data_IF_089186280211
#
_entry.id   IF_089186280211
#
_cell.length_a   1.000
_cell.length_b   1.000
_cell.length_c   1.000
_cell.angle_alpha   90.00
_cell.angle_beta   90.00
_cell.angle_gamma   90.00
#
_symmetry.space_group_name_H-M   'P 1'
#
loop_
_entity.id
_entity.type
_entity.pdbx_description
1 polymer ?
#
# COMPACT_ATOMS: atom_id res chain seq x y z
N UNK A 1 1.22 -22.28 45.57
CA UNK A 1 0.44 -22.17 44.37
C UNK A 1 0.69 -21.28 43.61
N UNK A 2 2.08 -21.39 43.09
CA UNK A 2 2.36 -20.28 41.80
C UNK A 2 2.23 -21.05 40.18
N UNK A 3 1.44 -20.66 39.94
CA UNK A 3 0.70 -20.94 38.67
C UNK A 3 1.73 -20.59 37.35
N UNK A 4 2.72 -21.98 36.82
CA UNK A 4 3.41 -21.76 35.73
C UNK A 4 2.50 -21.78 34.37
N UNK A 5 2.10 -20.80 33.80
CA UNK A 5 1.41 -21.37 32.30
C UNK A 5 2.86 -21.87 31.28
N UNK A 6 1.77 -23.16 30.80
CA UNK A 6 3.32 -23.59 29.61
C UNK A 6 3.00 -22.83 28.77
N UNK A 7 4.18 -22.20 28.26
CA UNK A 7 4.48 -22.14 27.19
C UNK A 7 4.17 -22.60 25.58
N UNK A 8 3.31 -21.78 24.70
CA UNK A 8 2.82 -22.82 23.63
C UNK A 8 4.74 -23.25 22.89
N UNK A 9 4.49 -24.46 22.17
CA UNK A 9 5.35 -25.02 21.80
C UNK A 9 5.65 -24.18 20.63
N UNK A 10 6.62 -24.12 20.64
CA UNK A 10 7.52 -23.79 19.79
C UNK A 10 7.44 -24.12 18.30
N UNK A 11 6.74 -23.75 17.37
CA UNK A 11 6.59 -24.83 16.22
C UNK A 11 7.85 -24.83 15.41
N UNK A 12 8.60 -26.02 15.53
CA UNK A 12 9.76 -26.20 14.81
C UNK A 12 9.70 -26.56 13.41
N UNK A 13 10.01 -25.34 13.16
CA UNK A 13 10.06 -25.43 11.63
C UNK A 13 11.01 -25.80 11.25
N UNK A 14 11.10 -26.90 9.84
CA UNK A 14 12.43 -27.64 9.71
C UNK A 14 13.90 -26.54 8.94
N UNK A 15 14.59 -26.65 10.18
CA UNK A 15 16.19 -25.75 9.77
C UNK A 15 16.23 -25.81 8.26
N UNK A 16 14.96 -24.95 7.40
CA UNK A 16 15.19 -24.42 6.03
C UNK A 16 16.68 -23.77 5.91
N UNK A 17 17.63 -24.86 5.89
CA UNK A 17 19.22 -24.56 6.07
C UNK A 17 19.67 -23.48 4.69
N UNK A 18 19.72 -22.41 5.01
CA UNK A 18 19.52 -20.98 3.95
C UNK A 18 20.81 -22.14 2.65
N UNK A 19 20.27 -21.72 1.56
CA UNK A 19 21.65 -22.12 0.08
C UNK A 19 22.69 -21.27 0.81
N UNK A 20 23.89 -21.74 1.77
CA UNK A 20 24.94 -20.81 1.88
C UNK A 20 25.46 -20.60 0.37
N UNK A 21 25.42 -18.85 0.18
CA UNK A 21 26.34 -18.85 -1.16
C UNK A 21 27.30 -19.34 -1.25
N UNK A 22 27.59 -20.09 -2.29
CA UNK A 22 28.95 -20.42 -2.58
C UNK A 22 30.13 -19.48 -2.57
N UNK A 23 31.06 -19.60 -0.80
CA UNK A 23 31.67 -18.44 -0.83
C UNK A 23 33.11 -18.65 -0.89
N UNK A 24 33.43 -18.04 -2.00
CA UNK A 24 34.86 -18.37 -2.27
C UNK A 24 35.84 -17.15 -2.94
N UNK A 25 34.90 -16.32 -3.85
CA UNK A 25 35.44 -15.06 -4.30
C UNK A 25 34.68 -13.66 -4.24
N UNK A 26 34.97 -13.08 -3.58
CA UNK A 26 33.87 -11.35 -3.36
C UNK A 26 34.25 -11.05 -4.85
N UNK A 27 32.80 -11.08 -5.29
CA UNK A 27 32.43 -10.66 -6.36
C UNK A 27 33.01 -9.27 -6.69
N UNK A 28 34.36 -8.66 -7.43
CA UNK A 28 34.65 -7.64 -7.70
C UNK A 28 33.48 -6.66 -8.45
N UNK A 29 33.11 -5.86 -7.88
CA UNK A 29 31.93 -4.97 -8.61
C UNK A 29 32.62 -3.83 -9.45
N UNK A 30 32.71 -3.90 -10.88
CA UNK A 30 33.48 -2.51 -11.70
C UNK A 30 32.04 -2.03 -11.86
N UNK A 31 32.68 -1.00 -12.90
CA UNK A 31 30.97 -0.03 -12.88
C UNK A 31 29.82 -0.85 -14.16
N UNK A 32 30.68 -1.80 -15.26
CA UNK A 32 29.70 -2.22 -15.92
C UNK A 32 28.85 -3.57 -15.36
N UNK A 33 29.88 -4.43 -14.72
CA UNK A 33 28.37 -5.88 -14.02
C UNK A 33 27.63 -5.40 -12.88
N UNK A 34 27.92 -3.90 -12.65
CA UNK A 34 27.13 -3.08 -11.64
C UNK A 34 25.82 -2.55 -12.15
N UNK A 35 26.28 -2.24 -13.67
CA UNK A 35 24.98 -1.98 -14.46
C UNK A 35 24.21 -3.00 -14.72
N UNK A 36 25.14 -4.37 -15.53
CA UNK A 36 23.93 -5.21 -15.75
C UNK A 36 23.31 -6.15 -14.88
N UNK A 37 24.02 -5.71 -13.65
CA UNK A 37 23.04 -6.95 -12.17
C UNK A 37 22.09 -5.69 -12.12
N UNK A 38 22.23 -4.47 -12.27
CA UNK A 38 20.88 -3.97 -11.90
C UNK A 38 20.01 -3.87 -12.88
N UNK A 39 20.38 -3.74 -14.01
CA UNK A 39 19.18 -3.84 -15.20
C UNK A 39 18.52 -5.77 -15.22
N UNK A 40 19.55 -6.52 -14.66
CA UNK A 40 19.37 -8.00 -14.61
C UNK A 40 18.17 -8.34 -13.75
N UNK A 41 18.28 -7.63 -11.81
CA UNK A 41 17.69 -7.14 -11.24
C UNK A 41 16.08 -6.84 -11.30
N UNK A 42 16.89 -5.72 -11.98
CA UNK A 42 15.11 -4.84 -12.28
C UNK A 42 13.62 -6.21 -13.06
N UNK A 43 14.33 -6.61 -14.47
CA UNK A 43 13.57 -7.43 -15.16
C UNK A 43 13.12 -8.21 -14.59
N UNK A 44 14.20 -9.02 -13.86
CA UNK A 44 13.63 -10.18 -12.94
C UNK A 44 12.35 -9.89 -11.85
N UNK A 45 12.50 -8.94 -11.66
CA UNK A 45 11.90 -8.51 -10.21
C UNK A 45 10.49 -7.95 -10.83
N UNK A 46 10.56 -7.07 -12.01
CA UNK A 46 9.03 -6.58 -13.14
C UNK A 46 7.84 -8.18 -13.41
N UNK A 47 9.25 -9.47 -13.67
CA UNK A 47 8.44 -10.34 -14.35
C UNK A 47 7.96 -11.40 -12.97
N UNK A 48 7.76 -10.51 -11.57
CA UNK A 48 7.52 -10.70 -10.23
C UNK A 48 7.94 -12.10 -9.62
N UNK A 49 9.49 -12.01 -9.70
CA UNK A 49 9.99 -12.97 -9.04
C UNK A 49 10.62 -12.26 -7.73
N UNK A 50 10.38 -13.33 -6.68
CA UNK A 50 10.75 -12.71 -5.10
C UNK A 50 12.50 -12.28 -5.04
N UNK A 51 12.74 -11.10 -4.36
CA UNK A 51 13.90 -10.56 -4.12
C UNK A 51 14.95 -11.42 -3.64
N UNK A 52 14.38 -12.52 -2.58
CA UNK A 52 15.34 -13.73 -1.98
C UNK A 52 15.39 -14.56 -2.88
N UNK A 53 14.63 -14.80 -3.98
CA UNK A 53 15.23 -15.62 -5.31
C UNK A 53 15.82 -15.08 -6.12
N UNK A 54 15.75 -13.88 -6.76
CA UNK A 54 16.75 -13.24 -7.06
C UNK A 54 18.44 -13.16 -6.76
N UNK A 55 18.32 -12.80 -5.56
CA UNK A 55 19.83 -12.56 -4.10
C UNK A 55 20.03 -14.28 -4.47
N UNK A 56 19.74 -14.98 -4.75
CA UNK A 56 19.83 -16.67 -4.25
C UNK A 56 20.34 -16.91 -5.69
N UNK A 57 20.62 -16.76 -6.94
CA UNK A 57 20.94 -16.94 -8.14
C UNK A 57 22.75 -16.86 -8.26
N UNK A 58 23.22 -17.76 -8.84
CA UNK A 58 24.88 -17.54 -9.09
C UNK A 58 24.62 -15.88 -10.06
N UNK A 59 26.32 -15.53 -9.68
CA UNK A 59 26.54 -13.98 -10.04
C UNK A 59 25.72 -12.87 -10.03
N UNK A 60 24.77 -12.78 -8.90
CA UNK A 60 23.80 -12.10 -8.46
C UNK A 60 24.44 -11.12 -7.07
N UNK A 61 23.90 -10.09 -6.70
CA UNK A 61 24.47 -9.15 -5.88
C UNK A 61 23.63 -9.53 -4.51
N UNK A 62 23.95 -9.89 -3.32
CA UNK A 62 23.88 -10.01 -2.35
C UNK A 62 22.40 -8.66 -1.94
N UNK A 63 21.47 -9.38 -0.63
CA UNK A 63 20.30 -8.11 -0.77
C UNK A 63 20.97 -7.05 -0.21
N UNK A 64 21.92 -6.78 1.14
CA UNK A 64 22.70 -6.08 1.59
C UNK A 64 23.26 -4.95 0.29
N UNK A 65 24.10 -5.42 -0.59
CA UNK A 65 24.65 -4.98 -1.92
C UNK A 65 23.56 -4.26 -2.18
N UNK A 66 22.55 -4.96 -2.88
CA UNK A 66 21.27 -3.93 -3.27
C UNK A 66 20.61 -2.85 -2.98
N UNK A 67 20.52 -3.13 -1.59
CA UNK A 67 20.03 -2.12 -0.71
C UNK A 67 21.02 -0.95 -0.43
N UNK A 68 22.15 -1.40 -0.44
CA UNK A 68 22.72 0.18 -0.51
C UNK A 68 23.31 0.53 -1.93
N UNK A 69 23.01 0.19 -2.93
CA UNK A 69 22.74 0.68 -4.29
C UNK A 69 21.52 1.67 -4.24
N UNK A 70 20.60 0.96 -3.37
CA UNK A 70 19.29 2.03 -3.89
C UNK A 70 19.36 3.06 -2.67
N UNK A 71 20.14 3.36 -2.09
CA UNK A 71 20.30 4.55 -1.38
C UNK A 71 21.26 5.40 -2.11
N UNK A 72 22.46 5.12 -2.73
CA UNK A 72 23.34 5.79 -3.28
C UNK A 72 22.91 6.11 -4.72
N UNK A 73 21.88 5.17 -5.24
CA UNK A 73 21.39 5.78 -6.43
C UNK A 73 19.89 6.06 -6.56
N UNK A 74 19.54 7.02 -7.01
CA UNK A 74 18.13 7.77 -6.98
C UNK A 74 17.69 7.02 -8.33
N UNK A 75 17.96 6.87 -9.42
CA UNK A 75 17.58 6.85 -10.20
C UNK A 75 17.68 4.97 -10.63
N UNK A 76 18.82 4.34 -9.81
CA UNK A 76 18.20 3.00 -9.76
C UNK A 76 17.02 2.63 -8.63
N UNK A 77 16.94 3.59 -7.57
CA UNK A 77 15.76 3.50 -6.73
C UNK A 77 14.53 3.78 -7.75
N UNK A 78 14.20 4.89 -8.61
CA UNK A 78 13.20 4.85 -9.21
C UNK A 78 12.85 4.34 -10.45
N UNK A 79 13.90 3.52 -10.73
CA UNK A 79 13.42 1.94 -11.78
C UNK A 79 13.05 0.92 -10.97
N UNK A 80 13.47 0.67 -10.08
CA UNK A 80 12.75 -0.18 -8.72
C UNK A 80 11.60 -0.19 -8.39
N UNK A 81 11.26 1.28 -7.95
CA UNK A 81 9.79 1.53 -7.83
C UNK A 81 9.42 1.21 -9.11
N UNK A 82 9.15 1.33 -10.52
CA UNK A 82 8.64 1.13 -11.10
C UNK A 82 8.21 -0.69 -11.74
N UNK A 83 9.63 -1.01 -11.37
CA UNK A 83 10.19 -3.15 -11.35
C UNK A 83 8.90 -3.37 -10.43
N UNK A 84 8.95 -2.93 -8.97
CA UNK A 84 8.23 -2.98 -7.89
C UNK A 84 6.65 -2.96 -8.35
N UNK A 85 6.03 -2.30 -9.26
CA UNK A 85 4.45 -1.78 -9.98
C UNK A 85 4.31 -2.84 -10.79
N UNK A 86 5.16 -2.88 -11.80
CA UNK A 86 5.09 -4.40 -12.70
C UNK A 86 4.60 -5.71 -12.46
N UNK A 87 5.65 -5.91 -10.89
CA UNK A 87 5.32 -6.86 -10.18
C UNK A 87 4.39 -7.41 -9.71
N UNK A 88 3.48 -6.40 -9.41
CA UNK A 88 1.70 -6.27 -8.90
C UNK A 88 1.03 -6.70 -10.16
N UNK A 89 1.29 -6.74 -11.58
CA UNK A 89 0.77 -7.17 -12.42
C UNK A 89 1.02 -8.66 -12.64
N UNK A 90 2.01 -9.20 -12.74
CA UNK A 90 2.65 -10.24 -12.37
C UNK A 90 2.13 -11.27 -11.22
N UNK A 91 1.78 -10.40 -10.46
CA UNK A 91 0.79 -10.89 -9.07
C UNK A 91 -0.28 -11.63 -9.73
N UNK A 92 -1.15 -10.56 -9.76
CA UNK A 92 -2.52 -10.62 -10.63
C UNK A 92 -2.35 -11.48 -11.45
N UNK A 93 -1.79 -11.65 -12.49
CA UNK A 93 -1.44 -13.07 -13.52
C UNK A 93 -1.42 -14.60 -12.92
N UNK A 94 -0.63 -14.28 -11.88
CA UNK A 94 -0.22 -15.66 -11.29
C UNK A 94 -1.44 -16.53 -10.35
N UNK A 95 -2.30 -15.37 -9.83
CA UNK A 95 -3.99 -16.02 -9.28
C UNK A 95 -4.12 -16.97 -10.11
N UNK A 96 -4.58 -15.75 -11.61
CA UNK A 96 -4.85 -16.80 -12.98
C UNK A 96 -4.63 -18.37 -13.05
N UNK A 97 -3.60 -18.39 -12.94
CA UNK A 97 -2.45 -19.60 -13.12
C UNK A 97 -2.52 -20.73 -11.85
N UNK A 98 -2.64 -20.30 -11.00
CA UNK A 98 -3.22 -20.92 -9.03
C UNK A 98 -4.68 -20.90 -9.74
N UNK A 99 -5.21 -20.53 -9.76
CA UNK A 99 -6.79 -20.39 -9.72
C UNK A 99 -7.34 -21.55 -11.61
N UNK A 100 -6.52 -22.00 -11.92
CA UNK A 100 -6.84 -22.99 -13.41
C UNK A 100 -6.02 -24.18 -12.61
N UNK A 101 -4.57 -24.32 -11.83
CA UNK A 101 -4.00 -25.44 -11.49
C UNK A 101 -5.04 -26.17 -10.80
N UNK A 102 -5.56 -25.66 -9.83
CA UNK A 102 -6.46 -25.72 -8.91
C UNK A 102 -8.15 -26.66 -9.45
N UNK A 103 -8.61 -25.80 -10.24
CA UNK A 103 -9.60 -26.29 -11.15
C UNK A 103 -8.97 -27.29 -11.93
N UNK A 104 -7.85 -27.82 -12.87
CA UNK A 104 -7.66 -29.29 -13.19
C UNK A 104 -6.73 -29.92 -12.55
N UNK A 105 -6.88 -29.87 -10.61
CA UNK A 105 -6.75 -30.91 -9.83
C UNK A 105 -5.59 -31.45 -9.94
N UNK A 106 -4.43 -29.92 -9.89
CA UNK A 106 -2.95 -30.25 -10.25
C UNK A 106 -2.69 -29.74 -8.99
N UNK A 107 -3.25 -28.77 -8.33
CA UNK A 107 -3.22 -28.56 -7.02
C UNK A 107 -3.89 -28.55 -5.82
N UNK A 108 -3.63 -28.99 -4.71
CA UNK A 108 -4.66 -28.90 -3.65
C UNK A 108 -5.08 -27.46 -3.41
N UNK A 109 -7.24 -27.73 -3.63
CA UNK A 109 -7.84 -26.20 -3.22
C UNK A 109 -7.39 -25.35 -1.96
N UNK A 110 -7.33 -25.88 -0.99
CA UNK A 110 -6.58 -25.09 0.07
C UNK A 110 -5.37 -24.44 0.45
N UNK A 111 -4.31 -25.48 -0.34
CA UNK A 111 -2.73 -24.88 -0.58
C UNK A 111 -2.92 -23.32 -1.73
N UNK A 112 -4.12 -23.76 -2.77
CA UNK A 112 -4.22 -22.90 -4.06
C UNK A 112 -4.49 -21.33 -3.64
N UNK A 113 -6.15 -21.36 -2.40
CA UNK A 113 -6.18 -20.47 -2.44
C UNK A 113 -5.59 -19.64 -1.02
N UNK A 114 -4.55 -20.38 0.05
CA UNK A 114 -3.75 -19.63 0.43
C UNK A 114 -2.48 -18.82 -0.20
N UNK A 115 -1.99 -19.88 -1.94
CA UNK A 115 -1.45 -18.95 -2.83
C UNK A 115 -2.12 -17.56 -3.42
N UNK A 116 -2.86 -17.92 -3.39
CA UNK A 116 -3.81 -16.73 -4.07
C UNK A 116 -3.83 -15.64 -3.41
N UNK A 117 -4.54 -15.94 -2.43
CA UNK A 117 -4.59 -14.69 -1.14
C UNK A 117 -3.34 -13.83 -1.01
N UNK A 118 -2.03 -14.88 -0.88
CA UNK A 118 -0.63 -14.23 -0.94
C UNK A 118 -0.33 -13.07 -2.04
N UNK A 119 -0.80 -13.81 -2.83
CA UNK A 119 -0.66 -13.20 -4.63
C UNK A 119 -1.19 -11.57 -4.53
N UNK A 120 -2.74 -12.17 -4.19
CA UNK A 120 -3.56 -10.44 -3.98
C UNK A 120 -3.06 -9.88 -3.15
N UNK A 121 -2.93 -10.15 -1.58
CA UNK A 121 -2.07 -9.16 -1.19
C UNK A 121 -0.96 -8.88 -1.43
N UNK A 122 -0.23 -9.30 -2.29
CA UNK A 122 1.02 -8.75 -3.10
C UNK A 122 0.91 -7.81 -3.84
N UNK A 123 0.07 -7.75 -5.05
CA UNK A 123 -0.12 -7.15 -5.53
C UNK A 123 -0.56 -5.85 -5.35
N UNK A 124 -1.95 -5.57 -4.58
CA UNK A 124 -2.19 -4.33 -3.46
C UNK A 124 -1.41 -3.47 -2.62
N UNK A 125 0.21 -4.58 -2.36
CA UNK A 125 1.06 -3.77 -1.19
C UNK A 125 1.54 -2.80 -2.22
N UNK A 126 2.25 -3.92 -3.74
CA UNK A 126 2.91 -3.45 -4.76
C UNK A 126 2.37 -1.97 -5.25
N UNK A 127 1.11 -2.15 -5.97
CA UNK A 127 0.44 -1.10 -6.55
C UNK A 127 -1.01 -0.92 -6.21
N UNK A 128 -0.84 -0.18 -4.76
CA UNK A 128 -2.02 0.23 -4.39
C UNK A 128 -3.22 1.62 -5.09
N UNK A 129 -2.40 1.72 -6.48
CA UNK A 129 -3.73 2.83 -6.70
C UNK A 129 -4.58 1.78 -7.91
N UNK A 130 -3.85 0.34 -8.07
CA UNK A 130 -4.99 -0.38 -9.07
C UNK A 130 -5.07 -1.68 -8.22
N UNK A 131 -4.60 -2.10 -7.58
CA UNK A 131 -5.13 -3.66 -6.57
C UNK A 131 -5.01 -3.14 -5.50
N UNK A 132 -5.21 -1.88 -5.14
CA UNK A 132 -5.70 -1.61 -3.77
C UNK A 132 -7.75 -1.54 -3.24
N UNK A 133 -7.71 -1.81 -2.10
CA UNK A 133 -9.10 -2.14 -2.08
C UNK A 133 -9.83 -0.69 -2.22
N UNK A 134 -10.71 -0.14 -2.45
CA UNK A 134 -11.47 1.25 -2.93
C UNK A 134 -12.61 1.37 -1.97
N UNK A 135 -12.14 1.72 -0.87
CA UNK A 135 -13.78 2.10 -0.33
C UNK A 135 -14.78 3.61 -0.75
N UNK A 136 -15.53 3.47 -1.02
CA UNK A 136 -16.37 4.65 -1.58
C UNK A 136 -17.20 5.07 -0.36
N UNK A 137 -16.85 6.11 0.14
CA UNK A 137 -17.71 6.30 1.45
C UNK A 137 -18.64 7.76 0.84
N UNK A 138 -19.99 7.37 1.09
CA UNK A 138 -21.06 8.36 0.61
C UNK A 138 -22.07 8.70 1.91
N UNK A 139 -21.57 9.66 2.27
CA UNK A 139 -21.54 10.60 3.61
C UNK A 139 -23.23 11.72 2.99
N UNK A 140 -24.39 10.81 3.22
CA UNK A 140 -25.22 11.53 2.96
C UNK A 140 -25.46 12.52 4.20
N UNK A 141 -25.40 13.32 4.47
CA UNK A 141 -25.46 14.11 6.09
C UNK A 141 -27.21 14.56 5.64
N UNK A 142 -27.41 14.21 6.30
CA UNK A 142 -28.94 14.53 6.68
C UNK A 142 -29.18 15.19 7.64
N UNK A 143 -28.31 16.42 7.63
CA UNK A 143 -28.47 17.05 9.31
C UNK A 143 -29.46 18.73 8.73
N UNK A 144 -30.16 18.36 9.36
CA UNK A 144 -31.26 19.68 9.28
C UNK A 144 -30.71 20.89 9.73
N UNK A 145 -30.30 21.79 8.92
CA UNK A 145 -29.39 23.03 9.46
C UNK A 145 -30.69 24.11 9.52
N UNK A 146 -31.03 24.42 11.07
CA UNK A 146 -31.57 25.49 11.73
C UNK A 146 -30.57 26.61 11.57
N UNK A 147 -30.87 27.10 10.38
CA UNK A 147 -30.10 29.10 10.33
C UNK A 147 -31.13 29.81 11.90
N UNK A 148 -30.72 29.89 12.42
CA UNK A 148 -30.87 30.69 13.74
C UNK A 148 -30.29 32.22 13.43
N UNK A 149 -31.31 33.74 13.42
CA UNK A 149 -30.85 34.21 13.46
C UNK A 149 -30.46 34.41 15.12
N UNK A 150 -29.71 35.08 15.15
CA UNK A 150 -28.83 35.64 16.97
C UNK A 150 -29.39 37.44 17.05
N UNK A 151 -30.63 38.06 17.66
CA UNK A 151 -30.51 39.36 17.46
C UNK A 151 -30.36 39.43 18.53
N UNK A 152 -28.96 40.58 19.11
CA UNK A 152 -28.50 40.84 20.58
C UNK A 152 -29.49 42.47 20.59
N UNK A 153 -30.56 42.16 21.71
CA UNK A 153 -30.91 43.23 22.18
C UNK A 153 -30.46 43.69 23.34
N UNK A 154 -29.19 43.78 23.69
CA UNK A 154 -28.15 44.30 24.55
C UNK A 154 -28.61 46.20 24.89
N UNK A 155 -29.12 46.27 26.13
CA UNK A 155 -29.03 47.75 25.78
C UNK A 155 -27.89 48.45 26.23
N UNK A 156 -27.35 48.96 25.55
CA UNK A 156 -25.87 49.62 25.41
C UNK A 156 -24.70 49.74 24.54
N UNK A 157 -25.11 49.07 23.43
CA UNK A 157 -23.87 49.49 22.23
C UNK A 157 -24.42 50.32 21.72
N UNK A 158 -23.09 51.41 21.08
CA UNK A 158 -23.45 53.38 20.70
C UNK A 158 -24.36 52.92 19.62
N UNK A 159 -25.07 53.96 19.13
CA UNK A 159 -26.06 54.11 17.66
C UNK A 159 -25.09 53.98 16.94
N UNK A 160 -24.49 53.26 15.85
CA UNK A 160 -24.14 53.11 14.38
C UNK A 160 -25.27 54.46 13.84
N UNK A 161 -25.15 55.56 13.53
CA UNK A 161 -26.03 55.80 12.48
C UNK A 161 -25.34 55.62 11.27
N UNK A 162 -25.37 54.74 10.57
CA UNK A 162 -25.14 54.36 9.09
C UNK A 162 -26.27 55.04 8.32
N UNK A 163 -26.04 55.90 7.80
CA UNK A 163 -27.04 56.27 6.54
C UNK A 163 -27.36 55.27 5.32
N UNK A 164 -28.66 55.03 5.69
CA UNK A 164 -29.12 53.61 4.70
C UNK A 164 -30.44 53.23 5.11
N UNK A 165 -31.11 53.63 6.36
CA UNK A 165 -32.54 52.74 6.89
C UNK A 165 -33.66 53.73 6.05
N UNK A 166 -34.12 52.55 4.52
CA UNK A 166 -34.96 52.67 4.10
C UNK A 166 -36.34 52.07 5.35
N UNK A 167 -36.94 53.02 5.55
CA UNK A 167 -38.15 52.84 6.52
C UNK A 167 -39.35 52.55 5.54
N UNK A 168 -39.35 50.66 6.16
CA UNK A 168 -40.48 49.87 4.99
C UNK A 168 -41.63 50.36 5.94
N UNK A 169 -42.57 51.28 5.75
CA UNK A 169 -43.96 51.89 6.38
C UNK A 169 -44.75 50.59 6.11
N UNK A 170 -44.97 49.44 7.33
CA UNK A 170 -45.95 48.52 7.54
C UNK A 170 -47.44 49.39 7.41
N UNK A 171 -47.66 49.10 6.35
CA UNK A 171 -49.62 49.29 6.58
C UNK A 171 -50.16 48.18 7.05
N UNK A 172 -50.12 48.30 8.39
CA UNK A 172 -51.01 47.68 9.22
C UNK A 172 -52.53 47.38 8.62
N UNK A 173 -53.63 46.77 8.02
CA UNK A 173 -54.47 46.55 7.47
C UNK A 173 -55.02 45.75 8.52
N UNK A 174 -55.79 46.01 9.67
CA UNK A 174 -56.90 44.89 9.85
C UNK A 174 -57.89 46.06 10.33
N UNK A 175 -59.23 45.48 9.82
CA UNK A 175 -60.49 45.95 10.07
C UNK A 175 -61.20 44.83 9.15
N UNK A 176 -62.26 43.76 10.21
CA UNK A 176 -63.67 43.49 9.60
C UNK A 176 -63.54 42.07 8.40
#
# INVERSE_FOLDING_TARGET
MTDATPQPDRINLPDHAAPKHAGGRPVVWNPERITDAKATVLDLLADGQSMRSICAQDDMPSWSTLRRWLREDVEFATQYARAREAAADMSAARVIEIAEAVAAGKMDPQAGRTAIDGHKWAASKLNARVYGDRIDVNQHHTGNVQVGWVIDLSPAGPVIEGEGTTVIEGRTSADE
#
